data_IF_577424156253
#
_entry.id   IF_577424156253
#
_cell.length_a   1.000
_cell.length_b   1.000
_cell.length_c   1.000
_cell.angle_alpha   90.00
_cell.angle_beta   90.00
_cell.angle_gamma   90.00
#
_symmetry.space_group_name_H-M   'P 1'
#
loop_
_entity.id
_entity.type
_entity.pdbx_description
1 polymer ?
#
# COMPACT_ATOMS: atom_id res chain seq x y z
N UNK A 1 -3.70 -9.30 8.72
CA UNK A 1 -2.28 -8.52 9.25
C UNK A 1 -2.40 -6.71 9.60
N UNK A 2 -2.08 -6.50 10.50
CA UNK A 2 -2.20 -5.43 11.20
C UNK A 2 -0.49 -4.65 10.86
N UNK A 3 -0.55 -3.82 10.20
CA UNK A 3 0.28 -2.75 10.24
C UNK A 3 0.72 -1.13 11.44
N UNK A 4 1.67 -1.84 12.09
CA UNK A 4 1.56 0.38 12.91
C UNK A 4 3.38 0.93 12.57
N UNK A 5 3.01 2.01 12.99
CA UNK A 5 4.01 2.83 12.99
C UNK A 5 3.61 3.45 14.56
N UNK A 6 5.58 3.19 15.56
CA UNK A 6 4.96 4.15 16.70
C UNK A 6 3.88 3.60 17.48
N UNK A 7 3.52 2.24 17.20
CA UNK A 7 2.17 1.65 17.80
C UNK A 7 0.96 2.15 17.59
N UNK A 8 0.75 3.04 16.78
CA UNK A 8 0.21 3.72 15.86
C UNK A 8 -0.70 2.72 14.29
N UNK A 9 -2.04 2.38 14.38
CA UNK A 9 -2.22 1.37 13.20
C UNK A 9 -2.33 2.26 11.97
N UNK A 10 -1.41 1.46 11.05
CA UNK A 10 -1.32 2.45 9.63
C UNK A 10 -2.48 1.90 8.51
N UNK A 11 -2.59 0.52 9.10
CA UNK A 11 -3.38 0.06 8.50
C UNK A 11 -3.69 -1.33 8.44
N UNK A 12 -4.74 -2.25 8.27
CA UNK A 12 -4.85 -3.68 8.34
C UNK A 12 -5.45 -4.47 6.64
N UNK A 13 -4.77 -5.53 6.47
CA UNK A 13 -5.43 -6.52 5.14
C UNK A 13 -5.69 -7.67 5.91
N UNK A 14 -7.32 -7.61 5.76
CA UNK A 14 -7.94 -9.39 5.63
C UNK A 14 -8.11 -10.09 4.61
N UNK A 15 -8.29 -11.33 4.77
CA UNK A 15 -8.82 -12.13 3.61
C UNK A 15 -7.94 -12.04 2.24
N UNK A 16 -6.63 -11.71 2.25
CA UNK A 16 -6.19 -11.94 1.07
C UNK A 16 -6.12 -13.24 0.70
N UNK A 17 -5.82 -13.42 -0.94
CA UNK A 17 -5.73 -14.76 -1.04
C UNK A 17 -4.53 -14.47 -1.44
N UNK A 18 -3.90 -15.84 -1.43
CA UNK A 18 -2.44 -16.29 -1.75
C UNK A 18 -1.88 -14.87 -3.14
N UNK A 19 -1.97 -14.59 -3.64
CA UNK A 19 -2.18 -13.76 -4.66
C UNK A 19 -2.40 -12.36 -4.75
N UNK A 20 -1.41 -11.41 -3.86
CA UNK A 20 -1.60 -9.78 -3.82
C UNK A 20 -0.93 -8.97 -4.73
N UNK A 21 -0.74 -9.89 -5.70
CA UNK A 21 0.58 -9.24 -6.97
C UNK A 21 1.81 -9.38 -5.97
N UNK A 22 2.85 -8.65 -6.98
CA UNK A 22 4.35 -8.55 -5.92
C UNK A 22 4.33 -7.83 -4.87
N UNK A 23 3.61 -7.06 -3.85
CA UNK A 23 3.51 -6.28 -3.23
C UNK A 23 2.04 -6.19 -2.58
N UNK A 24 2.23 -6.62 -1.32
CA UNK A 24 1.00 -5.92 -0.20
C UNK A 24 0.71 -4.64 0.22
N UNK A 25 -0.18 -4.17 0.01
CA UNK A 25 -0.18 -2.30 0.30
C UNK A 25 -0.72 -2.52 1.58
N UNK A 26 0.04 -2.10 3.07
CA UNK A 26 -0.83 -1.98 4.05
C UNK A 26 -1.21 -1.04 4.80
N UNK A 27 -1.09 0.43 3.67
CA UNK A 27 -1.34 1.91 4.44
C UNK A 27 -0.99 2.87 3.38
N UNK A 28 -1.19 4.03 4.06
CA UNK A 28 -0.42 5.30 4.00
C UNK A 28 -0.14 5.86 5.36
N UNK A 29 0.94 6.68 5.54
CA UNK A 29 1.27 7.44 6.53
C UNK A 29 2.17 8.47 6.38
N UNK A 30 1.48 9.52 7.00
CA UNK A 30 2.91 10.56 6.97
C UNK A 30 3.82 10.31 7.60
N UNK A 31 5.43 10.32 7.74
CA UNK A 31 6.75 10.29 8.10
C UNK A 31 7.23 11.58 8.45
N UNK A 32 7.55 11.48 9.81
CA UNK A 32 9.02 12.82 9.76
C UNK A 32 10.15 11.92 9.62
N UNK A 33 11.44 12.98 9.64
CA UNK A 33 12.73 12.74 9.63
C UNK A 33 12.63 11.97 10.96
N UNK A 34 13.78 10.94 10.82
CA UNK A 34 13.69 10.01 11.89
C UNK A 34 13.68 8.82 12.05
N UNK A 35 13.86 8.56 13.16
CA UNK A 35 13.63 6.63 13.62
C UNK A 35 12.53 6.29 13.51
N UNK A 36 11.91 5.37 13.16
CA UNK A 36 10.69 4.64 13.69
C UNK A 36 10.45 3.51 13.49
N UNK A 37 9.77 2.86 14.45
CA UNK A 37 9.48 1.56 14.51
C UNK A 37 8.19 0.87 13.77
N UNK A 38 8.60 0.56 12.57
CA UNK A 38 7.32 -0.65 12.05
C UNK A 38 7.00 -1.77 12.40
N UNK A 39 5.82 -1.94 12.90
CA UNK A 39 5.80 -3.72 13.61
C UNK A 39 4.55 -4.12 12.71
N UNK A 40 4.47 -5.25 12.29
CA UNK A 40 3.44 -6.48 11.61
C UNK A 40 3.00 -6.89 12.53
N UNK A 41 1.31 -7.51 12.60
CA UNK A 41 1.00 -8.33 13.60
C UNK A 41 0.29 -9.28 12.68
N UNK A 42 0.84 -10.50 12.73
CA UNK A 42 0.23 -10.97 11.56
C UNK A 42 -0.75 -12.31 12.54
N UNK A 43 -1.91 -12.60 12.47
CA UNK A 43 -2.95 -12.93 13.02
C UNK A 43 -3.19 -14.74 12.39
N UNK A 44 -2.74 -16.02 12.26
CA UNK A 44 -2.46 -16.74 11.39
C UNK A 44 -3.88 -17.71 11.30
N UNK A 45 -4.12 -17.96 12.64
CA UNK A 45 -5.31 -18.69 12.83
C UNK A 45 -6.31 -17.82 13.69
N UNK A 46 -7.75 -18.56 12.91
CA UNK A 46 -8.80 -18.05 13.93
C UNK A 46 -9.73 -18.94 13.89
N UNK A 47 -11.27 -19.48 14.41
CA UNK A 47 -12.55 -20.39 14.07
C UNK A 47 -12.76 -19.49 12.86
N UNK A 48 -12.57 -18.26 12.29
CA UNK A 48 -13.67 -18.37 11.03
C UNK A 48 -12.68 -18.69 9.66
N UNK A 49 -13.95 -18.95 8.74
CA UNK A 49 -13.58 -19.74 7.79
C UNK A 49 -12.37 -18.97 6.56
N UNK A 50 -11.48 -19.41 6.22
CA UNK A 50 -10.67 -19.11 5.73
C UNK A 50 -9.19 -19.01 6.18
N UNK A 51 -8.97 -19.08 7.59
CA UNK A 51 -8.12 -19.13 8.60
C UNK A 51 -7.01 -19.57 9.09
N UNK A 52 -7.17 -21.07 7.52
CA UNK A 52 -6.70 -22.48 7.99
C UNK A 52 -5.36 -22.62 7.17
N UNK A 53 -4.77 -21.42 6.62
CA UNK A 53 -3.21 -21.90 5.27
C UNK A 53 -2.80 -21.67 6.67
N UNK A 54 -0.86 -21.89 6.02
CA UNK A 54 -0.26 -21.75 6.29
C UNK A 54 0.14 -20.49 6.49
N UNK A 55 0.85 -19.96 6.66
CA UNK A 55 1.38 -18.34 6.74
C UNK A 55 2.20 -18.39 5.52
N UNK A 56 1.88 -17.19 5.26
CA UNK A 56 3.08 -16.84 3.73
C UNK A 56 4.18 -16.30 4.14
N UNK A 57 5.32 -16.63 3.26
CA UNK A 57 6.90 -15.57 3.27
C UNK A 57 6.21 -14.02 3.53
N UNK A 58 6.68 -13.15 4.60
CA UNK A 58 7.03 -11.91 4.71
C UNK A 58 8.15 -11.40 4.31
N UNK A 59 7.80 -10.86 2.54
CA UNK A 59 9.05 -10.67 1.68
C UNK A 59 9.09 -8.91 2.74
N UNK A 60 10.30 -8.52 2.25
CA UNK A 60 10.83 -7.19 2.76
C UNK A 60 9.60 -6.11 2.95
N UNK A 61 9.96 -5.12 3.50
CA UNK A 61 8.97 -4.15 3.83
C UNK A 61 9.37 -2.97 2.97
N UNK A 62 8.50 -2.75 2.10
CA UNK A 62 9.10 -1.41 0.92
C UNK A 62 8.13 -0.33 1.92
N UNK A 63 8.92 0.78 1.56
CA UNK A 63 8.51 2.56 1.73
C UNK A 63 8.22 2.89 -0.16
N UNK A 64 7.43 3.42 -0.25
CA UNK A 64 6.81 3.97 -1.19
C UNK A 64 6.83 5.74 -0.96
N UNK A 65 7.01 6.68 -1.34
CA UNK A 65 5.99 8.13 -1.72
C UNK A 65 4.65 7.80 -1.88
N UNK A 66 3.99 8.56 -1.24
CA UNK A 66 2.91 8.48 -1.46
C UNK A 66 2.55 9.63 -2.47
N UNK A 67 2.60 9.00 -4.06
CA UNK A 67 2.22 9.90 -5.53
C UNK A 67 0.88 9.79 -5.26
N UNK A 68 0.93 11.32 -5.09
CA UNK A 68 -0.43 12.07 -5.35
C UNK A 68 -0.36 11.99 -6.61
N UNK A 69 -0.75 10.70 -7.56
CA UNK A 69 -0.98 11.92 -9.01
C UNK A 69 -1.79 12.76 -9.40
N UNK A 70 -1.26 13.69 -9.97
CA UNK A 70 -2.57 14.60 -9.63
C UNK A 70 -3.45 14.69 -10.95
N UNK A 71 -4.85 14.59 -10.17
CA UNK A 71 -6.13 14.65 -11.29
C UNK A 71 -6.18 15.40 -12.64
N UNK A 72 -5.69 15.50 -13.76
CA UNK A 72 -6.01 16.31 -14.78
C UNK A 72 -6.96 16.41 -15.51
N UNK A 73 -7.42 17.34 -15.89
CA UNK A 73 -8.95 17.46 -17.29
C UNK A 73 -8.33 16.65 -17.88
N UNK A 74 -8.73 16.08 -19.08
CA UNK A 74 -8.40 15.24 -20.47
C UNK A 74 -7.65 16.17 -21.19
N UNK A 75 -8.22 17.62 -21.39
CA UNK A 75 -7.64 18.25 -22.23
C UNK A 75 -6.07 19.05 -21.54
N UNK A 76 -5.65 18.89 -20.55
CA UNK A 76 -4.10 18.85 -20.08
C UNK A 76 -3.92 17.94 -19.90
N UNK A 77 -4.26 16.66 -20.22
CA UNK A 77 -3.23 15.24 -20.15
C UNK A 77 -1.80 15.22 -20.66
N UNK A 78 -1.76 16.02 -21.71
CA UNK A 78 -0.54 16.38 -22.53
C UNK A 78 0.09 17.00 -21.79
N UNK A 79 0.11 18.02 -20.72
CA UNK A 79 1.27 18.84 -20.26
C UNK A 79 0.68 19.22 -18.25
N UNK A 80 2.02 18.75 -17.82
CA UNK A 80 2.17 18.92 -16.24
C UNK A 80 3.32 19.86 -16.05
N UNK A 81 3.16 21.04 -15.24
CA UNK A 81 3.92 21.93 -14.99
C UNK A 81 4.52 22.53 -15.82
N UNK A 82 3.74 22.73 -17.05
CA UNK A 82 4.52 23.60 -18.34
C UNK A 82 5.68 22.81 -19.25
N UNK A 83 5.31 20.93 -18.56
CA UNK A 83 6.44 20.26 -19.44
C UNK A 83 5.65 19.05 -20.16
N UNK A 84 5.88 18.67 -21.43
CA UNK A 84 5.01 17.35 -21.88
C UNK A 84 4.61 16.46 -21.14
N UNK A 85 4.30 15.62 -21.16
CA UNK A 85 3.78 14.57 -20.11
C UNK A 85 4.46 13.39 -21.47
N UNK A 86 5.18 12.59 -20.58
CA UNK A 86 5.66 11.15 -22.01
C UNK A 86 4.46 10.10 -21.57
N UNK A 87 4.19 9.85 -20.28
CA UNK A 87 3.43 8.76 -20.05
C UNK A 87 2.02 9.10 -18.86
N UNK A 88 0.61 8.53 -19.22
CA UNK A 88 -0.28 8.83 -18.48
C UNK A 88 -1.06 7.66 -18.71
N UNK A 89 -1.74 7.49 -17.34
CA UNK A 89 -2.60 6.54 -16.37
C UNK A 89 -3.59 6.31 -16.36
N UNK A 90 -4.42 5.98 -17.25
CA UNK A 90 -5.77 6.49 -17.48
C UNK A 90 -7.04 5.27 -16.30
N UNK A 91 -7.53 5.88 -15.41
CA UNK A 91 -8.44 5.06 -14.49
C UNK A 91 -9.30 4.84 -15.13
N UNK A 92 -10.15 3.72 -15.58
CA UNK A 92 -11.60 3.43 -15.87
C UNK A 92 -12.45 3.66 -14.89
N UNK A 93 -13.68 4.57 -14.98
CA UNK A 93 -14.85 4.16 -13.76
C UNK A 93 -15.45 3.14 -13.23
#
# INVERSE_FOLDING_TARGET
MTARLDNREVGSVTSQLQNAGQCLNLGAVQLRRGTHRVSLIVSLRSLRPGTGGDGFPLGPLLLQPSTRGELLAPARATTLCGRTLDWLEVLAR
#
